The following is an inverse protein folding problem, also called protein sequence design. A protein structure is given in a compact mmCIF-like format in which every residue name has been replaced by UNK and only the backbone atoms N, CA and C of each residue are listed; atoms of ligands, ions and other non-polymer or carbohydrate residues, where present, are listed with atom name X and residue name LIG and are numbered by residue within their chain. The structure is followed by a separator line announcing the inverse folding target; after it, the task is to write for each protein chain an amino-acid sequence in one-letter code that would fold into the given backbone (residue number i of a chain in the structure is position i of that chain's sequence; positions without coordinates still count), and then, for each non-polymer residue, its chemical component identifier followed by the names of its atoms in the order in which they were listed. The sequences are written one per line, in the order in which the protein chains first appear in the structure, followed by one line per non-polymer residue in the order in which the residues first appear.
data_IF_154008516224
#
_entry.id   IF_154008516224
#
_cell.length_a   1.000
_cell.length_b   1.000
_cell.length_c   1.000
_cell.angle_alpha   90.00
_cell.angle_beta   90.00
_cell.angle_gamma   90.00
#
_symmetry.space_group_name_H-M   'P 1'
#
loop_
_entity.id
_entity.type
_entity.pdbx_description
1 polymer ?
#
# COMPACT_ATOMS: atom_id res chain seq x y z
N UNK A 1 -8.94 0.22 7.91
CA UNK A 1 -8.33 1.33 7.53
C UNK A 1 -6.85 0.42 6.95
N UNK A 2 -6.08 -0.28 7.88
CA UNK A 2 -4.60 -0.53 7.16
C UNK A 2 -5.30 -1.53 6.40
N UNK A 3 -5.64 -2.68 6.99
CA UNK A 3 -6.03 -3.55 5.68
C UNK A 3 -6.26 -3.34 4.20
N UNK A 4 -6.62 -2.10 3.91
CA UNK A 4 -7.13 -1.34 2.52
C UNK A 4 -5.79 -0.80 1.84
N UNK A 5 -4.77 -0.11 2.73
CA UNK A 5 -3.14 0.27 2.45
C UNK A 5 -2.80 -0.88 1.82
N UNK A 6 -2.48 -2.10 2.62
CA UNK A 6 -1.95 -3.32 2.45
C UNK A 6 -2.06 -4.22 1.24
N UNK A 7 -3.74 -3.86 1.15
CA UNK A 7 -4.34 -4.39 0.14
C UNK A 7 -3.83 -3.38 -1.55
N UNK A 8 -3.93 -2.11 -1.73
CA UNK A 8 -3.43 -1.13 -2.58
C UNK A 8 -2.41 -1.12 -2.48
N UNK A 9 -1.10 -1.21 -2.22
CA UNK A 9 0.15 -1.34 -2.20
C UNK A 9 0.61 -2.82 -2.53
N UNK A 10 -0.06 -3.78 -2.41
CA UNK A 10 0.18 -4.85 -2.36
C UNK A 10 -0.14 -5.13 -4.37
N UNK A 11 -1.76 -4.90 -4.47
CA UNK A 11 -1.54 -4.69 -5.90
C UNK A 11 -0.84 -3.40 -6.78
N UNK A 12 -0.29 -2.96 -6.35
CA UNK A 12 0.74 -1.87 -6.96
C UNK A 12 1.95 -2.19 -7.60
N UNK A 13 1.92 -2.87 -6.54
CA UNK A 13 3.77 -4.07 -6.75
C UNK A 13 3.68 -5.14 -7.51
N UNK A 14 2.12 -5.73 -7.26
CA UNK A 14 1.78 -6.91 -8.23
C UNK A 14 1.68 -6.50 -9.56
N UNK A 15 1.30 -5.49 -9.91
CA UNK A 15 0.66 -5.09 -11.24
C UNK A 15 1.98 -4.42 -11.49
N UNK A 16 3.48 -4.40 -10.80
CA UNK A 16 4.98 -3.91 -11.54
C UNK A 16 4.92 -2.40 -11.97
N UNK A 17 3.91 -1.84 -11.41
CA UNK A 17 3.75 -0.59 -11.01
C UNK A 17 4.26 0.61 -10.07
N UNK A 18 4.78 -0.18 -9.23
CA UNK A 18 5.81 0.12 -8.60
C UNK A 18 6.59 -0.62 -8.24
N UNK A 19 7.86 -0.20 -7.90
CA UNK A 19 9.28 -1.28 -6.84
C UNK A 19 8.59 -2.01 -5.96
N UNK A 20 8.97 -2.92 -4.99
CA UNK A 20 8.99 -2.74 -3.57
C UNK A 20 10.17 -2.38 -3.40
N UNK A 21 11.47 -2.44 -3.39
CA UNK A 21 12.63 -1.34 -3.40
C UNK A 21 12.49 -0.13 -3.54
N UNK A 22 11.71 0.77 -4.27
CA UNK A 22 11.47 2.14 -4.92
C UNK A 22 10.76 2.75 -3.71
N UNK A 23 9.29 1.86 -3.54
CA UNK A 23 8.56 2.48 -2.27
C UNK A 23 9.05 2.43 -1.17
N UNK A 24 9.80 0.92 -0.91
CA UNK A 24 10.25 1.53 0.66
C UNK A 24 11.10 2.68 0.64
N UNK A 25 12.12 2.41 -0.34
CA UNK A 25 13.08 4.15 -0.16
C UNK A 25 12.25 5.13 -0.33
N UNK A 26 10.98 5.42 -0.95
CA UNK A 26 10.40 6.55 -1.32
C UNK A 26 9.48 6.89 -0.17
N UNK A 27 9.12 5.76 0.68
CA UNK A 27 8.40 6.23 2.01
C UNK A 27 9.23 6.25 3.32
N UNK A 28 10.97 6.10 2.88
CA UNK A 28 11.62 6.48 4.16
C UNK A 28 11.77 5.09 5.24
N UNK A 29 11.29 3.82 4.12
CA UNK A 29 11.45 2.86 5.02
C UNK A 29 12.77 1.72 3.96
N UNK A 30 13.37 0.74 5.05
CA UNK A 30 14.44 0.48 4.50
C UNK A 30 14.07 -0.39 3.49
N UNK A 31 15.08 -0.86 2.39
CA UNK A 31 14.65 -1.69 1.40
C UNK A 31 14.02 -3.03 1.44
N UNK A 32 14.31 -4.13 2.66
CA UNK A 32 14.04 -4.96 2.92
C UNK A 32 12.31 -5.12 3.85
N UNK A 33 11.40 -4.01 3.83
CA UNK A 33 10.44 -3.82 4.79
C UNK A 33 9.40 -4.51 4.32
N UNK A 34 9.86 -4.50 2.74
CA UNK A 34 8.64 -4.49 1.99
C UNK A 34 9.24 -5.77 1.19
N UNK A 35 9.45 -6.36 1.25
CA UNK A 35 10.45 -7.99 0.86
C UNK A 35 9.61 -9.21 0.60
N UNK A 36 8.58 -8.75 1.83
CA UNK A 36 7.66 -9.97 2.08
C UNK A 36 6.51 -9.40 1.92
N UNK A 37 5.91 -8.14 1.40
CA UNK A 37 4.54 -7.74 1.13
C UNK A 37 3.38 -8.28 0.61
N UNK A 38 4.07 -9.51 0.08
CA UNK A 38 2.81 -10.47 -0.43
C UNK A 38 2.56 -11.87 0.17
N UNK A 39 3.67 -11.92 1.37
CA UNK A 39 3.00 -12.93 1.99
C UNK A 39 1.61 -12.67 2.77
N UNK A 40 1.04 -13.58 3.50
CA UNK A 40 -0.37 -13.79 4.49
C UNK A 40 0.84 -13.28 5.94
N UNK A 41 1.71 -13.60 6.11
CA UNK A 41 2.38 -13.64 7.50
C UNK A 41 3.25 -12.06 7.65
N UNK A 42 2.95 -11.43 6.59
CA UNK A 42 3.22 -10.10 6.70
C UNK A 42 2.98 -8.96 7.91
N UNK A 43 3.27 -8.78 8.70
CA UNK A 43 3.43 -7.88 9.40
C UNK A 43 3.86 -6.87 10.08
N UNK A 44 3.31 -5.84 8.98
CA UNK A 44 4.35 -4.34 8.91
C UNK A 44 3.65 -4.06 10.48
N UNK A 45 4.67 -2.76 11.13
CA UNK A 45 4.33 -2.30 12.20
C UNK A 45 3.74 -0.85 12.06
N UNK A 46 2.67 -0.55 12.76
CA UNK A 46 2.26 0.70 13.25
C UNK A 46 3.14 2.20 11.98
N UNK A 47 4.47 2.54 12.34
CA UNK A 47 5.58 3.04 12.12
C UNK A 47 5.47 2.95 10.46
N UNK A 48 5.54 1.99 9.90
CA UNK A 48 5.43 1.20 8.41
C UNK A 48 4.34 1.63 7.58
N UNK A 49 3.19 1.62 8.20
CA UNK A 49 2.04 1.82 7.81
C UNK A 49 1.67 2.98 7.39
N UNK A 50 2.27 4.07 8.85
CA UNK A 50 2.34 5.61 8.56
C UNK A 50 3.03 5.94 7.68
N UNK A 51 4.01 5.82 7.41
CA UNK A 51 5.16 5.86 6.34
C UNK A 51 4.72 5.64 4.92
N UNK A 52 4.24 4.12 4.89
CA UNK A 52 3.39 3.99 3.42
C UNK A 52 2.36 4.99 2.95
N UNK A 53 1.41 4.95 4.14
CA UNK A 53 0.02 5.61 4.01
C UNK A 53 0.72 7.54 3.65
N UNK A 54 1.78 8.39 4.36
CA UNK A 54 2.29 9.21 4.07
C UNK A 54 2.55 9.71 2.80
N UNK A 55 3.66 8.43 2.40
CA UNK A 55 3.88 8.14 0.88
C UNK A 55 2.68 8.57 0.11
N UNK A 56 1.58 7.65 -0.07
CA UNK A 56 0.42 7.65 -0.93
C UNK A 56 -0.22 8.97 -0.88
N UNK A 57 -0.45 9.25 0.29
CA UNK A 57 -1.09 11.09 0.50
C UNK A 57 -0.29 11.53 -0.53
N UNK A 58 1.16 11.49 -0.27
CA UNK A 58 1.86 12.73 -0.56
C UNK A 58 1.62 12.69 -2.10
N UNK A 59 1.65 11.48 -2.95
CA UNK A 59 1.93 11.16 -4.39
C UNK A 59 0.77 11.00 -4.92
N UNK A 60 -0.68 11.28 -4.15
CA UNK A 60 -1.94 11.25 -4.49
C UNK A 60 -2.43 12.48 -5.43
N UNK A 61 -1.42 12.63 -6.21
CA UNK A 61 -1.95 13.78 -7.04
C UNK A 61 -3.03 13.48 -8.02
N UNK A 62 -3.61 12.18 -7.99
CA UNK A 62 -4.28 11.75 -9.14
C UNK A 62 -5.27 10.99 -7.49
N UNK A 63 -6.52 11.32 -8.16
CA UNK A 63 -7.43 11.95 -6.55
C UNK A 63 -7.43 10.60 -5.63
N UNK A 64 -7.02 10.91 -4.13
CA UNK A 64 -6.64 10.39 -3.33
C UNK A 64 -8.51 9.72 -3.08
N UNK A 65 -8.52 8.78 -2.69
CA UNK A 65 -9.88 8.35 -1.79
C UNK A 65 -11.16 8.11 -2.59
N UNK A 66 -11.28 7.21 -2.92
CA UNK A 66 -12.76 6.73 -2.76
C UNK A 66 -12.96 6.38 -1.45
N UNK A 67 -14.14 6.94 -1.07
CA UNK A 67 -14.63 6.82 -0.04
C UNK A 67 -14.96 5.14 0.04
N UNK A 68 -14.95 4.43 1.25
CA UNK A 68 -15.13 2.63 1.39
C UNK A 68 -16.86 3.19 1.39
N UNK A 69 -17.82 3.14 0.56
CA UNK A 69 -18.98 3.49 -0.09
C UNK A 69 -18.98 2.44 -0.99
N UNK A 70 -18.07 1.81 -1.74
CA UNK A 70 -18.30 0.84 -3.07
C UNK A 70 -17.52 -0.02 -3.01
N UNK A 71 -17.65 -0.92 -1.25
CA UNK A 71 -17.15 -2.65 -1.61
C UNK A 71 -18.71 -3.41 -1.46
N UNK A 72 -18.82 -4.04 -2.63
CA UNK A 72 -19.77 -4.95 -2.94
C UNK A 72 -21.48 -4.49 -3.13
N UNK A 73 -21.40 -4.24 -4.23
CA UNK A 73 -22.61 -4.29 -5.13
C UNK A 73 -22.06 -5.14 -6.85
N UNK A 74 -23.18 -6.40 -7.07
CA UNK A 74 -22.65 -6.69 -8.34
C UNK A 74 -21.11 -7.96 -8.80
N UNK A 75 -22.09 -8.89 -8.07
CA UNK A 75 -21.93 -10.21 -8.93
C UNK A 75 -22.91 -10.61 -8.41
N UNK A 76 -23.65 -10.97 -9.40
CA UNK A 76 -25.29 -11.51 -9.74
C UNK A 76 -25.48 -12.66 -9.64
#
# INVERSE_FOLDING_TARGET
MSQILIETIRGLVGKGELSRSGLARAAGLHANTLRDIDSPEWNPTAETLRKLELYMASNSDRPALVPIEEIIEEAR
#
